data_IF_557952216343
#
_entry.id   IF_557952216343
#
_cell.length_a   1.000
_cell.length_b   1.000
_cell.length_c   1.000
_cell.angle_alpha   90.00
_cell.angle_beta   90.00
_cell.angle_gamma   90.00
#
_symmetry.space_group_name_H-M   'P 1'
#
loop_
_entity.id
_entity.type
_entity.pdbx_description
1 polymer ?
#
# COMPACT_ATOMS: atom_id res chain seq x y z
N UNK A 1 -22.24 2.90 -14.50
CA UNK A 1 -23.17 1.92 -15.10
C UNK A 1 -21.88 1.94 -16.10
N UNK A 2 -21.63 0.58 -16.35
CA UNK A 2 -20.95 0.29 -17.81
C UNK A 2 -21.16 0.78 -19.39
N UNK A 3 -20.49 2.06 -19.85
CA UNK A 3 -20.82 2.77 -20.65
C UNK A 3 -21.62 2.32 -21.85
N UNK A 4 -21.03 1.08 -22.40
CA UNK A 4 -21.35 -0.08 -23.27
C UNK A 4 -22.88 -0.70 -22.99
N UNK A 5 -23.04 -1.25 -22.07
CA UNK A 5 -23.91 -2.12 -21.47
C UNK A 5 -24.72 -1.82 -20.20
N UNK A 6 -24.67 -0.49 -20.33
CA UNK A 6 -25.65 0.36 -19.05
C UNK A 6 -25.66 -0.84 -17.66
N UNK A 7 -25.01 -1.85 -17.60
CA UNK A 7 -24.79 -2.76 -16.72
C UNK A 7 -24.48 -1.66 -15.21
N UNK A 8 -24.62 -2.58 -13.97
CA UNK A 8 -24.10 -2.14 -12.90
C UNK A 8 -22.40 -2.69 -12.58
N UNK A 9 -22.02 -1.40 -12.23
CA UNK A 9 -20.02 -1.57 -12.02
C UNK A 9 -19.99 -2.83 -11.10
N UNK A 10 -19.74 -3.82 -10.99
CA UNK A 10 -19.26 -4.87 -10.20
C UNK A 10 -17.41 -5.01 -10.50
N UNK A 11 -16.88 -4.52 -9.34
CA UNK A 11 -15.49 -4.83 -8.92
C UNK A 11 -14.73 -6.23 -8.56
N UNK A 12 -13.86 -7.47 -9.40
CA UNK A 12 -13.72 -8.64 -8.54
C UNK A 12 -12.56 -8.39 -7.75
N UNK A 13 -11.83 -7.33 -7.77
CA UNK A 13 -10.34 -6.86 -7.39
C UNK A 13 -10.72 -5.85 -7.18
N UNK A 14 -9.42 -4.72 -6.46
CA UNK A 14 -9.42 -3.83 -5.81
C UNK A 14 -7.73 -3.57 -6.47
N UNK A 15 -6.93 -2.59 -7.18
CA UNK A 15 -5.52 -2.32 -7.26
C UNK A 15 -5.53 -0.71 -6.62
N UNK A 16 -5.09 -0.92 -5.28
CA UNK A 16 -4.64 0.74 -4.55
C UNK A 16 -3.12 0.62 -4.59
N UNK A 17 -2.86 2.10 -4.19
CA UNK A 17 -1.58 2.56 -3.52
C UNK A 17 -2.20 2.51 -2.19
N UNK A 18 -0.96 2.29 -1.40
CA UNK A 18 -1.07 2.30 0.35
C UNK A 18 -1.93 3.67 0.92
N UNK A 19 -1.12 4.88 0.62
CA UNK A 19 -0.83 6.09 0.60
C UNK A 19 -2.89 6.78 0.70
N UNK A 20 -4.07 5.72 0.20
CA UNK A 20 -5.24 5.58 -0.23
C UNK A 20 -5.75 5.41 0.94
N UNK A 21 -5.34 4.85 2.16
CA UNK A 21 -5.82 4.07 3.28
C UNK A 21 -7.34 3.41 3.25
N UNK A 22 -8.42 3.96 2.45
CA UNK A 22 -9.48 3.29 2.38
C UNK A 22 -9.46 2.30 1.67
N UNK A 23 -8.52 1.51 1.00
CA UNK A 23 -8.67 0.36 -0.24
C UNK A 23 -8.70 -1.16 0.68
N UNK A 24 -8.51 -1.36 1.80
CA UNK A 24 -8.35 -2.74 2.42
C UNK A 24 -9.59 -2.25 3.49
N UNK A 25 -10.70 -1.54 3.88
CA UNK A 25 -11.76 -1.41 4.35
C UNK A 25 -13.02 -1.50 3.58
N UNK A 26 -13.00 -1.32 2.21
CA UNK A 26 -13.67 -1.42 1.07
C UNK A 26 -13.80 -2.80 0.46
N UNK A 27 -12.14 -3.29 0.52
CA UNK A 27 -12.02 -4.61 -0.03
C UNK A 27 -12.78 -5.81 1.13
N UNK A 28 -12.41 -5.48 2.33
CA UNK A 28 -13.34 -5.92 3.50
C UNK A 28 -14.81 -6.23 3.32
N UNK A 29 -15.01 -4.94 2.85
CA UNK A 29 -16.67 -4.53 2.71
C UNK A 29 -17.58 -5.70 1.45
N UNK A 30 -16.23 -5.23 0.41
CA UNK A 30 -17.50 -5.55 -0.60
C UNK A 30 -16.45 -7.69 -1.09
N UNK A 31 -15.79 -7.99 -0.14
CA UNK A 31 -15.19 -9.81 0.17
C UNK A 31 -15.05 -9.75 -1.34
N UNK A 32 -13.75 -8.78 -1.68
CA UNK A 32 -12.99 -8.98 -2.94
C UNK A 32 -11.52 -8.63 -2.50
N UNK A 33 -10.65 -9.41 -3.15
CA UNK A 33 -9.05 -9.25 -3.30
C UNK A 33 -8.49 -7.88 -3.59
N UNK A 34 -7.64 -8.03 -2.63
CA UNK A 34 -6.47 -6.14 -2.55
C UNK A 34 -5.32 -6.53 -3.07
N UNK A 35 -4.75 -5.64 -3.81
CA UNK A 35 -3.41 -5.74 -4.76
C UNK A 35 -3.14 -4.38 -4.61
N UNK A 36 -1.95 -4.41 -3.51
CA UNK A 36 -1.33 -3.27 -3.29
C UNK A 36 -0.12 -3.12 -4.47
N UNK A 37 0.02 -1.94 -5.41
CA UNK A 37 0.94 -1.54 -6.21
C UNK A 37 1.64 0.17 -5.75
N UNK A 38 3.12 0.13 -5.94
CA UNK A 38 3.34 1.12 -5.71
C UNK A 38 5.10 1.43 -5.94
N UNK A 39 5.69 2.25 -5.98
CA UNK A 39 6.53 3.09 -6.58
C UNK A 39 7.59 3.63 -4.77
N UNK A 40 7.11 3.22 -3.88
CA UNK A 40 7.68 3.56 -2.89
C UNK A 40 7.48 2.34 -2.07
N UNK A 41 8.68 1.92 -0.87
CA UNK A 41 8.55 0.64 -0.26
C UNK A 41 7.92 1.42 1.00
N UNK A 42 6.83 0.25 0.98
CA UNK A 42 5.62 0.49 2.37
C UNK A 42 5.52 -0.58 3.15
N UNK A 43 6.61 -1.55 2.63
CA UNK A 43 6.47 -3.05 3.60
C UNK A 43 7.45 -3.37 4.06
N UNK A 44 7.69 -3.95 5.86
CA UNK A 44 8.97 -3.91 6.30
C UNK A 44 9.42 -4.42 5.79
N UNK A 45 10.77 -3.68 6.39
CA UNK A 45 11.96 -4.50 5.66
C UNK A 45 13.67 -4.17 6.66
N UNK A 46 14.43 -5.10 6.78
CA UNK A 46 15.30 -4.64 7.26
C UNK A 46 16.40 -3.94 6.78
N UNK A 47 16.12 -4.32 5.35
CA UNK A 47 17.13 -3.38 3.81
C UNK A 47 16.80 -1.67 4.23
N UNK A 48 16.29 -1.17 4.03
CA UNK A 48 15.93 0.48 4.59
C UNK A 48 15.07 1.25 5.09
N UNK A 49 14.97 2.10 5.56
CA UNK A 49 14.09 2.56 6.47
C UNK A 49 12.14 2.69 5.96
N UNK A 50 11.45 3.06 6.17
CA UNK A 50 10.73 3.30 5.78
C UNK A 50 10.64 4.81 5.09
N UNK A 51 10.40 5.34 3.89
CA UNK A 51 10.27 6.69 3.22
C UNK A 51 10.41 7.80 3.79
N UNK A 52 9.07 7.72 4.43
CA UNK A 52 8.62 8.87 5.43
C UNK A 52 9.48 9.03 6.60
N UNK A 53 10.37 8.16 7.78
CA UNK A 53 11.18 7.50 8.43
C UNK A 53 12.57 9.16 8.42
N UNK A 54 12.97 9.89 9.15
CA UNK A 54 14.22 10.47 9.39
C UNK A 54 14.40 10.18 10.88
N UNK A 55 15.24 8.88 10.89
CA UNK A 55 15.65 8.33 12.41
C UNK A 55 17.16 8.35 12.17
N UNK A 56 17.78 9.13 13.44
CA UNK A 56 19.30 8.76 13.09
C UNK A 56 19.56 7.41 13.70
N UNK A 57 20.77 7.18 12.99
CA UNK A 57 21.21 5.71 12.93
C UNK A 57 22.22 5.63 14.60
N UNK A 58 22.06 6.36 15.38
CA UNK A 58 22.84 6.64 16.86
C UNK A 58 22.32 5.95 17.23
N UNK A 59 20.92 5.09 17.48
CA UNK A 59 20.32 4.88 18.46
C UNK A 59 20.23 2.94 18.52
N UNK A 60 20.47 2.87 17.47
CA UNK A 60 20.88 1.12 17.73
C UNK A 60 21.19 0.81 16.12
N UNK A 61 21.02 -0.77 16.18
CA UNK A 61 21.72 -1.94 14.96
C UNK A 61 20.52 -1.46 14.04
N UNK A 62 21.26 -0.57 12.61
CA UNK A 62 20.77 -0.47 11.28
C UNK A 62 19.37 -1.23 10.93
N UNK A 63 19.71 -2.36 11.15
CA UNK A 63 18.65 -3.57 10.72
C UNK A 63 17.47 -3.46 11.23
N UNK A 64 17.37 -2.96 12.49
CA UNK A 64 16.39 -2.82 13.62
C UNK A 64 16.02 -1.62 13.41
N UNK A 65 16.38 -0.82 13.45
CA UNK A 65 16.11 0.72 13.01
C UNK A 65 15.53 0.63 11.67
N UNK A 66 15.96 0.30 10.57
CA UNK A 66 14.94 0.21 9.23
C UNK A 66 13.44 -0.60 9.58
N UNK A 67 13.47 -1.86 10.36
CA UNK A 67 12.08 -2.57 10.35
C UNK A 67 11.24 -1.86 11.34
N UNK A 68 11.70 -1.19 12.74
CA UNK A 68 11.08 -0.20 13.40
C UNK A 68 10.09 1.03 12.70
N UNK A 69 10.93 1.67 11.87
CA UNK A 69 10.57 2.60 11.14
C UNK A 69 9.14 2.44 10.47
N UNK A 70 8.72 1.30 9.90
CA UNK A 70 7.50 0.84 8.96
C UNK A 70 6.49 1.17 10.82
N UNK A 71 6.93 0.62 11.29
CA UNK A 71 5.74 0.55 12.86
C UNK A 71 5.49 1.33 13.59
N UNK A 72 6.54 2.17 13.60
CA UNK A 72 6.60 3.98 14.22
C UNK A 72 5.34 4.67 12.55
N UNK A 73 6.12 4.96 11.53
CA UNK A 73 4.98 5.16 10.72
C UNK A 73 3.45 5.09 10.39
N UNK A 74 3.20 3.67 10.57
CA UNK A 74 2.00 2.90 10.46
C UNK A 74 1.14 3.08 12.16
N UNK A 75 1.74 3.11 13.04
CA UNK A 75 0.94 3.83 14.04
C UNK A 75 0.66 5.18 14.12
N UNK A 76 1.54 6.15 13.72
CA UNK A 76 1.41 7.56 13.89
C UNK A 76 0.18 7.71 12.76
N UNK A 77 0.17 7.53 11.49
CA UNK A 77 -0.61 7.51 10.32
C UNK A 77 -1.64 6.89 11.10
N UNK A 78 -1.95 5.72 11.47
CA UNK A 78 -3.54 5.13 12.03
C UNK A 78 -3.71 6.46 13.34
N UNK A 79 -2.51 6.22 14.26
CA UNK A 79 -3.39 7.39 15.59
C UNK A 79 -4.11 8.33 14.73
N UNK A 80 -3.69 9.34 13.38
CA UNK A 80 -3.85 9.88 12.95
C UNK A 80 -5.26 10.18 12.44
N UNK A 81 -5.28 9.10 11.46
CA UNK A 81 -6.43 8.70 10.72
C UNK A 81 -7.78 7.89 11.55
N UNK A 82 -7.76 7.35 12.88
CA UNK A 82 -8.64 6.95 13.95
C UNK A 82 -10.01 6.95 13.83
N UNK A 83 -10.33 8.09 13.69
CA UNK A 83 -11.57 8.70 14.14
C UNK A 83 -12.15 8.85 12.44
N UNK A 84 -11.51 9.06 11.86
CA UNK A 84 -12.32 9.49 10.60
C UNK A 84 -12.30 7.83 9.84
N UNK A 85 -11.27 7.07 10.10
CA UNK A 85 -11.56 5.57 9.03
C UNK A 85 -12.46 5.03 10.13
N UNK A 86 -12.78 5.32 11.83
CA UNK A 86 -14.25 4.23 11.86
C UNK A 86 -14.96 4.66 11.86
N UNK A 87 -15.06 5.80 11.89
CA UNK A 87 -16.77 6.29 11.25
C UNK A 87 -16.56 5.75 9.87
N UNK A 88 -15.91 6.44 8.77
CA UNK A 88 -16.15 5.67 7.50
C UNK A 88 -16.43 4.15 7.73
N UNK A 89 -15.57 3.27 8.27
CA UNK A 89 -16.13 1.73 8.28
C UNK A 89 -17.14 1.99 9.05
N UNK A 90 -17.92 2.50 10.15
CA UNK A 90 -19.27 2.11 10.97
C UNK A 90 -20.34 3.42 10.35
N UNK A 91 -20.17 4.35 9.91
CA UNK A 91 -21.44 5.18 9.55
C UNK A 91 -21.87 4.91 7.50
N UNK A 92 -20.57 4.37 6.72
CA UNK A 92 -20.70 4.28 5.44
C UNK A 92 -20.39 2.75 5.19
N UNK A 93 -19.47 2.08 5.52
CA UNK A 93 -19.45 0.32 5.26
C UNK A 93 -20.36 -1.13 6.28
N UNK A 94 -20.73 0.18 7.36
CA UNK A 94 -21.13 -0.70 8.02
C UNK A 94 -20.61 -1.87 9.04
N UNK A 95 -19.11 -1.47 8.72
CA UNK A 95 -18.31 -2.60 9.59
C UNK A 95 -17.98 -2.20 10.90
N UNK A 96 -17.39 -2.89 11.88
CA UNK A 96 -16.73 -2.86 12.83
C UNK A 96 -15.55 -1.75 13.12
N UNK A 97 -15.25 -1.13 13.81
CA UNK A 97 -14.36 -0.35 13.96
C UNK A 97 -13.15 -1.19 15.03
N UNK A 98 -12.13 -0.56 14.28
CA UNK A 98 -10.93 -1.14 14.72
C UNK A 98 -9.73 -0.77 15.68
N UNK A 99 -9.31 -1.36 16.35
CA UNK A 99 -8.18 -0.64 17.19
C UNK A 99 -7.27 -0.50 16.38
N UNK A 100 -6.46 0.59 16.89
CA UNK A 100 -5.27 1.18 16.08
C UNK A 100 -4.06 0.34 15.71
N UNK A 101 -3.52 -0.96 16.69
CA UNK A 101 -3.11 -1.91 16.50
C UNK A 101 -3.72 -2.93 14.93
N UNK A 102 -4.69 -3.21 14.95
CA UNK A 102 -5.11 -3.66 14.37
C UNK A 102 -5.22 -3.14 12.38
N UNK A 103 -5.46 -2.13 13.22
CA UNK A 103 -5.41 -0.70 11.60
C UNK A 103 -4.00 -1.10 10.78
N UNK A 104 -3.40 -1.12 12.01
CA UNK A 104 -1.61 -0.46 11.73
C UNK A 104 -1.03 -1.66 10.76
N UNK A 105 -1.75 -2.74 11.58
CA UNK A 105 -1.10 -4.46 10.87
C UNK A 105 -1.86 -4.63 9.99
N UNK A 106 -2.78 -4.29 9.63
CA UNK A 106 -3.77 -4.99 8.46
C UNK A 106 -3.43 -5.48 7.11
N UNK A 107 -2.32 -4.72 6.75
CA UNK A 107 -2.00 -5.06 5.23
C UNK A 107 -0.84 -6.30 5.60
N UNK A 108 -0.44 -6.24 6.56
CA UNK A 108 0.84 -7.42 7.16
C UNK A 108 0.05 -8.58 7.97
N UNK A 109 -0.89 -8.57 8.26
CA UNK A 109 -1.42 -9.86 8.97
C UNK A 109 -2.46 -10.27 8.04
N UNK A 110 -3.00 -9.62 7.16
CA UNK A 110 -3.69 -10.21 6.09
C UNK A 110 -2.90 -10.77 4.82
N UNK A 111 -1.27 -10.36 5.02
CA UNK A 111 -0.81 -10.57 3.53
C UNK A 111 -0.96 -9.95 2.88
N UNK A 112 -1.19 -9.30 2.51
CA UNK A 112 -2.27 -8.64 1.26
C UNK A 112 -0.87 -8.75 0.18
N UNK A 113 -1.10 -9.27 -1.47
CA UNK A 113 -0.46 -8.87 -2.02
C UNK A 113 0.63 -7.34 -2.21
N UNK A 114 1.17 -7.32 -2.31
CA UNK A 114 2.26 -6.37 -2.80
C UNK A 114 3.22 -6.04 -4.09
N UNK A 115 3.12 -5.01 -5.56
CA UNK A 115 3.73 -5.21 -6.89
C UNK A 115 4.47 -3.82 -6.34
N UNK A 116 6.34 -3.60 -6.19
CA UNK A 116 6.38 -2.84 -6.04
C UNK A 116 7.23 -2.02 -7.36
N UNK A 117 6.84 -0.79 -8.05
CA UNK A 117 6.75 -0.61 -9.43
C UNK A 117 8.50 0.45 -10.16
N UNK A 118 9.84 -0.58 -9.72
CA UNK A 118 10.54 -0.07 -9.76
C UNK A 118 11.71 -1.00 -10.44
N UNK A 119 12.54 -0.45 -10.74
CA UNK A 119 13.76 -1.65 -11.45
C UNK A 119 14.43 -2.54 -10.15
N UNK A 120 14.45 -3.85 -10.37
CA UNK A 120 15.44 -4.78 -9.58
C UNK A 120 16.85 -3.97 -9.50
N UNK A 121 17.47 -3.69 -10.95
CA UNK A 121 18.32 -3.02 -10.43
C UNK A 121 18.71 -1.65 -9.56
N UNK A 122 17.72 -1.27 -9.45
CA UNK A 122 17.51 0.36 -8.71
C UNK A 122 17.33 -0.29 -6.94
N UNK A 123 16.51 -0.72 -6.66
CA UNK A 123 16.13 -1.70 -5.78
C UNK A 123 16.01 -2.72 -5.41
N UNK A 124 17.05 -3.59 -5.46
CA UNK A 124 16.58 -5.60 -5.30
C UNK A 124 15.62 -5.89 -4.37
N UNK A 125 14.77 -6.59 -4.40
CA UNK A 125 13.56 -7.48 -3.61
C UNK A 125 14.72 -7.68 -2.17
N UNK A 126 14.25 -7.25 -1.08
CA UNK A 126 15.14 -7.68 0.37
C UNK A 126 14.46 -9.21 0.46
N UNK A 127 15.47 -9.98 0.88
CA UNK A 127 15.55 -11.52 1.50
C UNK A 127 14.64 -11.61 2.70
N UNK A 128 14.23 -11.12 3.29
CA UNK A 128 13.46 -11.01 4.23
C UNK A 128 11.87 -10.33 3.79
N UNK A 129 11.58 -10.73 2.42
CA UNK A 129 10.15 -10.24 2.15
C UNK A 129 9.60 -11.40 1.75
N UNK A 130 8.22 -11.58 1.85
CA UNK A 130 7.43 -12.93 1.72
C UNK A 130 7.13 -13.07 0.20
N UNK A 131 6.79 -14.61 -0.44
CA UNK A 131 6.24 -14.49 -1.59
C UNK A 131 5.18 -13.80 -2.62
N UNK A 132 4.53 -13.08 -1.32
CA UNK A 132 3.32 -12.32 -1.87
C UNK A 132 3.75 -10.33 -1.97
N UNK A 133 4.97 -10.27 -1.91
CA UNK A 133 5.42 -8.60 -2.02
C UNK A 133 6.86 -9.09 -3.51
N UNK A 134 6.54 -8.53 -4.30
CA UNK A 134 7.52 -8.84 -5.84
C UNK A 134 8.07 -6.99 -6.21
N UNK A 135 9.22 -7.15 -7.00
CA UNK A 135 8.91 -6.30 -7.88
C UNK A 135 9.01 -6.59 -9.09
N UNK A 136 8.17 -5.76 -9.66
CA UNK A 136 7.86 -5.93 -11.36
C UNK A 136 9.18 -4.96 -12.49
N UNK A 137 9.54 -3.63 -11.87
CA UNK A 137 10.26 -3.09 -12.61
C UNK A 137 9.16 -1.75 -12.99
N UNK A 138 9.73 -0.72 -13.62
CA UNK A 138 9.18 0.32 -13.88
C UNK A 138 7.77 -0.15 -15.14
N UNK A 139 6.51 0.41 -14.24
CA UNK A 139 5.71 0.62 -15.45
C UNK A 139 5.67 1.74 -16.31
N UNK A 140 5.95 1.78 -17.54
CA UNK A 140 5.79 2.31 -18.99
C UNK A 140 4.49 2.43 -19.55
N UNK A 141 4.07 3.80 -19.68
CA UNK A 141 3.16 4.24 -20.60
C UNK A 141 3.42 4.46 -22.38
N UNK A 142 3.08 3.12 -23.06
CA UNK A 142 3.22 3.57 -24.21
C UNK A 142 2.51 4.71 -25.36
N UNK A 143 3.35 5.92 -24.64
CA UNK A 143 2.90 7.32 -25.10
C UNK A 143 3.41 7.71 -26.83
N UNK A 144 3.93 6.66 -27.15
CA UNK A 144 4.14 6.94 -28.37
C UNK A 144 4.39 6.52 -29.73
N UNK A 145 2.74 6.68 -30.30
CA UNK A 145 2.92 6.82 -31.53
C UNK A 145 2.12 8.32 -31.95
N UNK A 146 1.69 9.30 -31.03
CA UNK A 146 1.12 10.46 -31.68
C UNK A 146 1.65 11.78 -31.25
N UNK A 147 2.82 11.78 -30.71
CA UNK A 147 3.56 13.12 -30.76
C UNK A 147 4.23 13.69 -31.97
N UNK A 148 3.50 14.44 -32.59
CA UNK A 148 4.59 15.37 -34.22
C UNK A 148 4.71 16.01 -33.48
N UNK A 149 6.56 16.71 -33.22
CA UNK A 149 6.69 18.41 -32.99
C UNK A 149 5.67 19.44 -33.31
N UNK A 150 5.43 20.08 -33.09
CA UNK A 150 5.28 21.58 -34.21
C UNK A 150 6.43 22.20 -34.39
N UNK A 151 6.58 22.72 -35.35
CA UNK A 151 7.41 23.45 -36.35
C UNK A 151 8.67 24.51 -35.96
#
# INVERSE_FOLDING_TARGET
>A
NDDETNAPFIAEAIIANPPSFGHIHCAEKLQIPLHIMFTMPWSPTIAFPHPLSNIESSIGPKHKINLYSYDVIEMLTWTGLRDIMNDFRKKTLGLRELHIRQAANALIDECVPHTYCWSPSLVAKPNDWGSHIDVSGFLFLNLGTAYTNPP
#
